data_IF_713707123132
#
_entry.id   IF_713707123132
#
_cell.length_a   1.000
_cell.length_b   1.000
_cell.length_c   1.000
_cell.angle_alpha   90.00
_cell.angle_beta   90.00
_cell.angle_gamma   90.00
#
_symmetry.space_group_name_H-M   'P 1'
#
loop_
_entity.id
_entity.type
_entity.pdbx_description
1 polymer ?
#
# COMPACT_ATOMS: atom_id res chain seq x y z
N UNK A 1 12.82 -22.55 -0.04
CA UNK A 1 12.11 -21.27 0.41
C UNK A 1 12.19 -20.38 -1.25
N UNK A 2 11.85 -19.74 -1.20
CA UNK A 2 11.48 -18.35 -2.50
C UNK A 2 12.30 -17.20 -1.98
N UNK A 3 13.22 -17.16 -3.36
CA UNK A 3 14.27 -15.63 -3.24
C UNK A 3 14.59 -15.33 -4.46
N UNK A 4 15.39 -14.20 -4.84
CA UNK A 4 15.55 -13.50 -6.09
C UNK A 4 15.90 -13.96 -6.94
N UNK A 5 16.63 -14.79 -6.47
CA UNK A 5 17.23 -16.34 -6.90
C UNK A 5 16.80 -17.44 -7.58
N UNK A 6 15.39 -17.83 -7.77
CA UNK A 6 14.52 -19.01 -7.58
C UNK A 6 14.43 -19.42 -6.31
N UNK A 7 14.20 -20.55 -6.42
CA UNK A 7 13.34 -21.60 -4.96
C UNK A 7 14.44 -22.64 -4.74
N UNK A 8 15.38 -21.91 -3.36
CA UNK A 8 16.34 -23.15 -2.64
C UNK A 8 15.79 -23.66 -1.26
N UNK A 9 16.64 -24.87 -1.30
CA UNK A 9 16.51 -26.09 -0.32
C UNK A 9 17.23 -25.01 1.08
N UNK A 10 16.60 -24.62 2.23
CA UNK A 10 17.44 -24.09 2.92
C UNK A 10 16.74 -25.60 4.24
N UNK A 11 18.00 -26.04 4.82
CA UNK A 11 18.43 -26.92 5.94
C UNK A 11 18.31 -26.04 7.41
N UNK A 12 17.12 -26.99 8.30
CA UNK A 12 16.98 -25.79 9.49
C UNK A 12 17.73 -26.97 10.80
N UNK A 13 18.25 -26.32 11.61
CA UNK A 13 18.80 -26.95 12.73
C UNK A 13 17.54 -26.34 13.71
N UNK A 14 16.94 -27.30 14.77
CA UNK A 14 16.14 -27.15 15.37
C UNK A 14 15.87 -27.73 16.60
N UNK A 15 16.21 -27.10 17.72
CA UNK A 15 16.32 -27.61 19.22
C UNK A 15 14.83 -27.64 19.74
N UNK A 16 14.68 -28.85 20.25
CA UNK A 16 13.17 -29.25 20.93
C UNK A 16 13.40 -29.56 22.29
N UNK A 17 12.16 -29.21 22.88
CA UNK A 17 12.21 -30.00 24.09
C UNK A 17 10.17 -30.32 24.45
N UNK A 18 10.44 -31.26 24.85
CA UNK A 18 8.73 -31.59 24.76
C UNK A 18 7.68 -30.37 26.12
N UNK A 19 6.62 -30.10 25.61
CA UNK A 19 6.09 -29.28 25.83
C UNK A 19 6.25 -27.79 25.68
N UNK A 20 7.55 -27.16 24.76
CA UNK A 20 8.13 -25.79 24.33
C UNK A 20 8.13 -25.91 22.90
N UNK A 21 7.92 -24.50 22.44
CA UNK A 21 8.15 -24.14 21.00
C UNK A 21 9.50 -24.08 20.51
N UNK A 22 9.63 -25.10 19.48
CA UNK A 22 11.14 -25.41 18.74
C UNK A 22 11.78 -24.33 18.26
N UNK A 23 13.01 -24.38 18.65
CA UNK A 23 14.25 -22.68 18.46
C UNK A 23 14.94 -23.02 17.61
N UNK A 24 15.56 -22.32 16.62
CA UNK A 24 16.31 -22.40 15.79
C UNK A 24 17.30 -21.14 15.69
N UNK A 25 18.05 -21.43 16.38
CA UNK A 25 19.02 -20.25 16.92
C UNK A 25 20.24 -19.73 15.23
N UNK A 26 20.26 -20.52 14.26
CA UNK A 26 20.75 -19.97 13.41
C UNK A 26 19.54 -19.17 12.35
N UNK A 27 18.09 -19.09 12.28
CA UNK A 27 17.56 -18.12 11.44
C UNK A 27 17.82 -16.62 11.99
N UNK A 28 18.12 -16.54 13.31
CA UNK A 28 18.38 -14.94 13.24
C UNK A 28 19.81 -14.69 13.30
N UNK A 29 21.09 -15.68 12.80
CA UNK A 29 21.68 -15.10 11.88
C UNK A 29 22.02 -14.55 10.74
N UNK A 30 20.96 -15.75 10.08
CA UNK A 30 21.04 -15.86 8.65
C UNK A 30 19.71 -15.05 8.24
N UNK A 31 19.16 -14.20 8.91
CA UNK A 31 18.09 -13.71 8.61
C UNK A 31 16.95 -14.34 8.07
N UNK A 32 16.57 -15.23 8.23
CA UNK A 32 15.96 -16.54 7.85
C UNK A 32 14.14 -15.77 8.36
N UNK A 33 13.44 -15.87 7.36
CA UNK A 33 12.21 -15.44 7.16
C UNK A 33 11.11 -16.41 7.93
N UNK A 34 10.44 -16.35 9.13
CA UNK A 34 9.68 -17.46 9.18
C UNK A 34 8.58 -17.67 8.26
N UNK A 35 8.39 -17.20 7.20
CA UNK A 35 7.52 -17.73 6.08
C UNK A 35 8.47 -17.93 4.73
N UNK A 36 8.00 -18.39 3.82
CA UNK A 36 8.40 -19.29 2.68
C UNK A 36 9.46 -18.70 1.87
N UNK A 37 9.22 -17.06 1.67
CA UNK A 37 9.66 -16.07 1.20
C UNK A 37 10.54 -15.44 1.63
N UNK A 38 11.83 -15.47 0.96
CA UNK A 38 12.83 -14.53 1.54
C UNK A 38 12.34 -12.64 1.65
N UNK A 39 13.33 -12.39 2.46
CA UNK A 39 13.17 -10.53 2.71
C UNK A 39 13.35 -9.67 1.46
N UNK A 40 14.03 -10.32 0.45
CA UNK A 40 14.81 -9.73 -0.75
C UNK A 40 13.82 -9.83 -1.56
N UNK A 41 12.76 -11.02 -1.94
CA UNK A 41 11.61 -11.48 -2.66
C UNK A 41 10.74 -10.59 -1.97
N UNK A 42 10.11 -10.62 -0.54
CA UNK A 42 9.12 -9.74 0.08
C UNK A 42 9.25 -8.37 -0.48
N UNK A 43 10.39 -7.66 0.03
CA UNK A 43 11.17 -6.26 -0.49
C UNK A 43 10.28 -6.22 -2.42
N UNK A 44 10.84 -7.01 -3.14
CA UNK A 44 10.66 -6.76 -4.49
C UNK A 44 9.00 -6.66 -5.14
N UNK A 45 8.67 -8.18 -4.12
CA UNK A 45 7.00 -7.84 -4.22
C UNK A 45 6.13 -6.55 -4.14
N UNK A 46 6.62 -6.21 -2.84
CA UNK A 46 5.62 -5.19 -3.01
C UNK A 46 6.21 -3.88 -3.59
N UNK A 47 7.53 -3.45 -4.22
CA UNK A 47 8.42 -2.66 -5.19
C UNK A 47 7.43 -2.83 -6.26
N UNK A 48 7.16 -4.06 -6.59
CA UNK A 48 6.47 -4.29 -8.07
C UNK A 48 4.84 -3.79 -8.07
N UNK A 49 4.03 -4.22 -7.04
CA UNK A 49 3.29 -4.23 -6.66
C UNK A 49 2.03 -2.31 -6.55
N UNK A 50 3.37 -1.51 -6.19
CA UNK A 50 3.23 -0.12 -6.22
C UNK A 50 3.01 0.41 -7.36
N UNK A 51 4.03 0.06 -8.15
CA UNK A 51 4.12 0.11 -9.95
C UNK A 51 2.64 -0.05 -10.91
N UNK A 52 1.85 -0.75 -10.44
CA UNK A 52 1.19 -1.77 -11.31
C UNK A 52 0.03 -2.62 -10.67
N UNK A 53 -0.64 -3.44 -11.39
CA UNK A 53 -1.43 -4.52 -10.81
C UNK A 53 -0.83 -5.87 -10.25
N UNK A 54 -0.84 -6.66 -9.66
CA UNK A 54 -0.50 -7.55 -9.12
C UNK A 54 -0.36 -8.75 -10.07
N UNK A 55 -1.05 -8.61 -11.13
CA UNK A 55 -0.65 -9.42 -12.28
C UNK A 55 0.64 -8.65 -12.69
N UNK A 56 1.12 -7.88 -13.24
CA UNK A 56 1.99 -7.21 -13.58
C UNK A 56 3.49 -7.30 -12.25
N UNK A 57 3.10 -7.20 -11.27
CA UNK A 57 4.12 -7.47 -10.22
C UNK A 57 4.46 -9.26 -10.78
N UNK A 58 3.37 -10.23 -10.43
CA UNK A 58 3.81 -10.71 -10.85
C UNK A 58 4.86 -11.29 -12.11
N UNK A 59 4.34 -11.49 -13.29
CA UNK A 59 4.99 -11.04 -14.46
C UNK A 59 6.38 -10.55 -14.26
N UNK A 60 6.42 -9.45 -13.61
CA UNK A 60 7.86 -9.00 -13.21
C UNK A 60 8.68 -9.73 -12.45
N UNK A 61 8.28 -10.18 -11.43
CA UNK A 61 9.33 -11.40 -10.67
C UNK A 61 9.22 -12.64 -11.43
N UNK A 62 8.50 -12.96 -12.08
CA UNK A 62 8.29 -14.32 -12.85
C UNK A 62 10.08 -14.12 -14.37
N UNK A 63 9.61 -12.70 -14.31
CA UNK A 63 10.88 -12.14 -15.78
C UNK A 63 12.23 -12.50 -14.91
N UNK A 64 12.53 -12.02 -13.47
CA UNK A 64 13.82 -11.73 -12.96
C UNK A 64 13.75 -12.88 -12.47
N UNK A 65 13.27 -13.42 -11.58
CA UNK A 65 13.48 -14.73 -10.60
C UNK A 65 13.07 -16.00 -10.83
N UNK A 66 12.28 -16.20 -12.31
CA UNK A 66 11.45 -17.34 -12.12
C UNK A 66 10.27 -17.23 -11.67
N UNK A 67 9.51 -18.76 -11.65
CA UNK A 67 7.98 -18.85 -11.22
C UNK A 67 8.32 -19.44 -9.34
N UNK A 68 8.25 -17.68 -8.70
CA UNK A 68 8.93 -18.40 -7.06
C UNK A 68 8.07 -17.49 -6.33
N UNK A 69 6.52 -16.94 -7.27
CA UNK A 69 5.75 -16.12 -6.31
C UNK A 69 4.23 -16.17 -7.05
N UNK A 70 3.06 -16.57 -6.32
CA UNK A 70 1.85 -16.38 -6.87
C UNK A 70 1.53 -15.56 -6.98
N UNK A 71 -0.08 -14.87 -7.85
CA UNK A 71 -0.66 -13.55 -7.64
C UNK A 71 -0.95 -13.25 -6.43
N UNK A 72 -1.71 -14.02 -5.46
CA UNK A 72 -2.18 -13.92 -4.17
C UNK A 72 -1.43 -14.34 -3.17
N UNK A 73 -0.19 -14.61 -3.26
CA UNK A 73 1.24 -14.76 -2.49
C UNK A 73 1.78 -13.34 -2.48
N UNK A 74 1.69 -12.58 -3.91
CA UNK A 74 2.25 -11.12 -3.89
C UNK A 74 1.10 -9.91 -3.26
N UNK A 75 -0.36 -10.33 -3.25
CA UNK A 75 -1.37 -9.36 -2.41
C UNK A 75 -1.09 -9.68 -0.78
N UNK A 76 -0.92 -11.02 -0.60
CA UNK A 76 -0.57 -11.12 0.57
C UNK A 76 0.57 -10.67 1.22
N UNK A 77 1.88 -10.84 0.80
CA UNK A 77 3.18 -10.28 1.09
C UNK A 77 2.90 -8.62 1.09
N UNK A 78 2.36 -7.44 0.03
CA UNK A 78 1.91 -6.63 0.12
C UNK A 78 1.18 -6.35 1.19
N UNK A 79 -0.34 -7.23 1.89
CA UNK A 79 -1.53 -6.61 2.61
C UNK A 79 -0.40 -6.91 4.05
N UNK A 80 0.94 -7.75 4.34
CA UNK A 80 1.68 -7.85 5.30
C UNK A 80 2.85 -7.17 5.36
N UNK A 81 3.30 -6.06 4.28
CA UNK A 81 3.80 -5.40 4.93
C UNK A 81 3.25 -3.55 4.93
N UNK A 82 2.08 -3.61 4.70
CA UNK A 82 1.30 -2.86 4.92
C UNK A 82 0.67 -2.09 6.50
N UNK A 83 0.68 -3.62 7.27
CA UNK A 83 0.02 -3.61 8.89
C UNK A 83 1.02 -2.56 9.94
N UNK A 84 1.87 -2.23 9.73
CA UNK A 84 2.51 -1.22 10.62
C UNK A 84 2.16 0.13 9.58
N UNK A 85 1.52 0.25 9.13
CA UNK A 85 1.80 1.67 8.59
C UNK A 85 1.00 2.89 9.60
N UNK A 86 -0.02 2.12 10.62
CA UNK A 86 -0.11 3.57 11.76
C UNK A 86 0.75 3.68 12.47
N UNK A 87 1.53 2.79 12.63
CA UNK A 87 2.89 2.62 13.57
C UNK A 87 4.27 3.04 13.20
N UNK A 88 4.26 3.13 11.85
CA UNK A 88 4.73 4.34 11.44
C UNK A 88 4.43 5.82 11.28
N UNK A 89 3.58 6.10 11.06
CA UNK A 89 2.93 7.54 11.20
C UNK A 89 2.87 8.16 12.08
N UNK A 90 2.46 7.02 13.62
CA UNK A 90 3.05 7.81 14.85
C UNK A 90 4.11 7.96 15.22
N UNK A 91 5.09 7.73 14.74
CA UNK A 91 6.64 7.48 14.96
C UNK A 91 7.00 8.40 14.33
N UNK A 92 6.68 9.37 13.29
CA UNK A 92 6.69 10.59 12.58
C UNK A 92 5.52 11.79 12.98
N UNK A 93 5.03 11.67 14.12
CA UNK A 93 4.44 13.31 14.62
C UNK A 93 5.50 14.01 14.61
N UNK A 94 5.84 15.24 13.96
CA UNK A 94 6.66 16.53 14.27
C UNK A 94 6.08 17.15 15.39
N UNK A 95 7.14 17.68 16.26
CA UNK A 95 7.16 18.54 17.32
C UNK A 95 6.24 20.15 16.70
N UNK A 96 5.32 20.48 17.35
CA UNK A 96 4.75 21.80 16.79
C UNK A 96 5.78 22.73 16.63
N UNK A 97 5.59 23.69 15.66
CA UNK A 97 6.55 24.59 15.59
C UNK A 97 6.44 26.04 15.84
N UNK A 98 7.09 27.02 15.87
CA UNK A 98 6.74 28.28 16.93
C UNK A 98 5.91 28.93 16.08
N UNK A 99 5.56 30.39 16.60
CA UNK A 99 4.03 31.09 15.99
C UNK A 99 4.76 32.05 14.63
N UNK A 100 6.06 31.60 14.05
CA UNK A 100 6.67 32.29 13.15
C UNK A 100 7.05 31.87 12.12
N UNK A 101 6.28 29.97 11.81
CA UNK A 101 5.90 29.60 10.95
C UNK A 101 4.77 29.08 10.31
N UNK A 102 4.37 28.83 9.51
CA UNK A 102 3.29 28.84 9.29
C UNK A 102 2.87 27.35 9.27
N UNK A 103 1.44 26.96 9.70
CA UNK A 103 0.99 25.66 9.86
C UNK A 103 -0.01 25.36 8.39
N UNK A 104 0.66 25.00 7.62
CA UNK A 104 0.37 24.71 6.34
C UNK A 104 -0.78 23.24 6.26
N UNK A 105 -1.70 23.54 5.68
CA UNK A 105 -3.29 21.90 5.79
C UNK A 105 -3.51 22.11 4.22
N UNK A 106 -3.06 20.99 3.66
CA UNK A 106 -3.25 20.18 2.05
C UNK A 106 -4.44 19.54 2.48
N UNK A 107 -5.84 19.27 1.48
CA UNK A 107 -6.42 18.39 1.40
C UNK A 107 -6.80 17.88 0.27
N UNK A 108 -6.68 16.94 -0.10
CA UNK A 108 -7.11 15.93 -1.97
C UNK A 108 -8.13 14.49 -1.60
N UNK A 109 -8.40 13.83 -2.00
CA UNK A 109 -9.41 13.05 -1.89
C UNK A 109 -9.47 11.68 -3.45
N UNK A 110 -9.25 10.59 -3.43
CA UNK A 110 -9.83 10.04 -4.29
C UNK A 110 -10.98 9.05 -4.32
N UNK A 111 -11.58 9.17 -5.41
CA UNK A 111 -13.09 8.35 -5.51
C UNK A 111 -12.35 7.14 -5.71
N UNK A 112 -12.48 6.15 -4.57
CA UNK A 112 -12.12 4.33 -4.77
C UNK A 112 -13.49 3.39 -4.78
N UNK A 113 -13.32 2.81 -5.98
CA UNK A 113 -14.19 1.90 -6.40
C UNK A 113 -14.01 0.63 -4.97
N UNK A 114 -15.29 0.46 -4.00
CA UNK A 114 -15.40 -0.41 -3.48
C UNK A 114 -15.82 -1.48 -3.61
N UNK A 115 -14.39 -2.54 -2.42
CA UNK A 115 -15.18 -4.10 -3.14
C UNK A 115 -16.59 -4.19 -2.36
N UNK A 116 -17.38 -5.37 -2.75
CA UNK A 116 -19.28 -5.20 -2.57
C UNK A 116 -18.93 -5.80 -0.36
N UNK A 117 -18.32 -6.23 0.36
CA UNK A 117 -17.93 -6.34 1.79
C UNK A 117 -17.29 -5.05 2.01
N UNK A 118 -17.11 -3.99 1.36
CA UNK A 118 -16.94 -2.76 1.92
C UNK A 118 -17.75 -1.71 1.40
N UNK A 119 -18.42 -1.75 0.99
CA UNK A 119 -20.19 -1.32 0.73
C UNK A 119 -21.22 -0.66 1.91
N UNK A 120 -21.18 0.18 2.22
CA UNK A 120 -22.59 0.90 2.81
C UNK A 120 -23.73 0.13 2.98
N UNK A 121 -24.42 -0.45 3.99
CA UNK A 121 -25.58 -1.54 3.78
C UNK A 121 -26.35 -0.79 2.97
N UNK A 122 -27.03 0.04 2.44
CA UNK A 122 -28.36 0.52 1.31
C UNK A 122 -27.43 0.42 0.22
N UNK A 123 -25.91 1.02 0.01
CA UNK A 123 -25.41 0.40 -1.52
C UNK A 123 -25.07 -0.86 -1.81
N UNK A 124 -24.87 -1.76 -0.67
CA UNK A 124 -24.86 -2.93 -0.78
C UNK A 124 -26.24 -3.58 -1.21
N UNK A 125 -27.41 -3.45 -0.63
CA UNK A 125 -28.33 -3.69 -1.11
C UNK A 125 -28.39 -3.88 -2.72
N UNK A 126 -28.65 -2.56 -2.62
CA UNK A 126 -28.78 -2.28 -3.94
C UNK A 126 -27.76 -2.51 -5.38
N UNK A 127 -26.44 -3.09 -5.08
CA UNK A 127 -25.92 -3.42 -5.73
C UNK A 127 -26.17 -4.91 -5.83
N UNK A 128 -26.69 -5.87 -4.93
CA UNK A 128 -26.84 -7.02 -4.91
C UNK A 128 -28.18 -7.07 -5.82
N UNK A 129 -29.31 -6.17 -5.70
CA UNK A 129 -30.51 -6.01 -6.19
C UNK A 129 -30.42 -5.80 -8.05
N UNK A 130 -29.17 -5.53 -8.25
CA UNK A 130 -29.03 -4.25 -9.75
C UNK A 130 -28.45 -6.02 -10.48
N UNK A 131 -29.72 -5.40 -11.40
CA UNK A 131 -29.57 -6.07 -12.99
C UNK A 131 -29.24 -5.13 -13.87
N UNK A 132 -27.18 -5.51 -14.26
CA UNK A 132 -26.46 -5.08 -15.06
C UNK A 132 -27.29 -5.25 -17.01
N UNK A 133 -27.97 -4.18 -17.28
CA UNK A 133 -28.22 -4.15 -18.62
C UNK A 133 -27.57 -4.39 -20.07
N UNK A 134 -25.88 -4.08 -19.66
CA UNK A 134 -24.87 -4.38 -20.20
C UNK A 134 -23.70 -5.19 -19.20
N UNK A 135 -22.99 -6.24 -20.29
CA UNK A 135 -22.22 -7.28 -19.41
C UNK A 135 -20.62 -6.17 -19.02
N UNK A 136 -19.65 -5.26 -19.94
CA UNK A 136 -18.57 -4.79 -20.17
C UNK A 136 -18.96 -3.42 -19.77
N UNK A 137 -19.87 -2.42 -20.01
CA UNK A 137 -19.78 -1.35 -19.61
C UNK A 137 -20.76 -0.91 -18.92
N UNK A 138 -21.27 0.61 -18.56
CA UNK A 138 -22.39 1.22 -17.77
C UNK A 138 -23.24 1.18 -18.84
N UNK A 139 -24.14 1.17 -18.36
CA UNK A 139 -25.92 1.94 -19.61
C UNK A 139 -25.64 3.20 -19.33
N UNK A 140 -26.26 4.20 -20.45
CA UNK A 140 -26.36 5.39 -20.59
C UNK A 140 -26.87 6.03 -19.21
N UNK A 141 -26.27 6.84 -18.22
CA UNK A 141 -27.32 7.44 -17.09
C UNK A 141 -26.89 6.22 -15.60
N UNK A 142 -26.26 4.81 -16.20
CA UNK A 142 -26.15 4.23 -14.98
C UNK A 142 -24.86 4.45 -13.98
N UNK A 143 -25.27 4.91 -12.46
CA UNK A 143 -24.33 5.48 -11.93
C UNK A 143 -23.96 3.89 -10.64
N UNK A 144 -22.77 3.82 -10.63
CA UNK A 144 -22.29 2.69 -9.65
C UNK A 144 -22.73 3.13 -8.70
N UNK A 145 -22.61 3.94 -8.23
CA UNK A 145 -22.96 4.30 -6.31
C UNK A 145 -21.99 3.79 -5.99
N UNK A 146 -20.76 3.00 -6.55
CA UNK A 146 -19.62 1.91 -5.29
C UNK A 146 -18.48 3.24 -4.99
N UNK A 147 -18.24 4.20 -5.38
CA UNK A 147 -16.97 5.08 -4.77
C UNK A 147 -17.03 5.56 -3.53
N UNK A 148 -16.24 5.62 -2.69
CA UNK A 148 -16.37 6.46 -1.38
C UNK A 148 -14.67 7.38 -1.78
N UNK A 149 -14.96 8.53 -1.32
CA UNK A 149 -14.03 9.31 -0.77
C UNK A 149 -12.63 8.63 -0.52
N UNK A 150 -11.24 8.48 -0.58
CA UNK A 150 -10.45 7.96 0.62
C UNK A 150 -9.10 9.57 0.60
N UNK A 151 -9.97 10.67 1.44
CA UNK A 151 -9.42 12.34 1.56
C UNK A 151 -7.95 11.20 2.15
N UNK A 152 -6.90 12.56 1.85
CA UNK A 152 -5.92 12.72 2.21
C UNK A 152 -5.65 13.95 2.92
N UNK A 153 -5.29 13.96 3.80
CA UNK A 153 -4.57 15.55 4.49
C UNK A 153 -3.13 15.19 4.34
N UNK A 154 -2.32 16.55 4.16
CA UNK A 154 -1.23 16.96 4.71
C UNK A 154 -0.94 17.83 5.73
N UNK A 155 -0.36 17.76 6.67
CA UNK A 155 -0.35 18.77 7.86
C UNK A 155 1.40 19.49 7.72
N UNK A 156 1.88 20.32 7.36
CA UNK A 156 3.13 20.47 7.39
C UNK A 156 3.30 22.05 7.63
N UNK A 157 4.40 22.26 8.11
CA UNK A 157 4.98 23.96 8.73
C UNK A 157 5.80 23.86 7.09
N UNK A 158 6.12 25.47 7.10
CA UNK A 158 6.61 25.86 6.19
C UNK A 158 6.73 27.11 6.48
N UNK A 159 8.01 27.55 6.17
CA UNK A 159 9.01 29.25 6.30
C UNK A 159 7.89 30.32 5.50
N UNK A 160 7.49 31.11 5.88
CA UNK A 160 6.73 32.24 5.30
C UNK A 160 7.61 32.48 4.25
N UNK A 161 7.05 33.13 3.26
CA UNK A 161 7.47 33.47 2.32
C UNK A 161 6.56 35.11 1.99
N UNK A 162 7.51 36.13 2.26
CA UNK A 162 6.68 37.27 2.13
C UNK A 162 6.83 37.52 1.09
N UNK A 163 5.52 38.33 0.61
CA UNK A 163 5.40 38.86 -0.52
C UNK A 163 5.25 40.67 -1.07
N UNK A 164 5.78 41.14 -1.90
CA UNK A 164 5.38 42.61 -1.98
C UNK A 164 3.84 43.00 -3.12
N UNK A 165 3.51 43.58 -3.57
CA UNK A 165 2.17 43.72 -4.20
C UNK A 165 2.90 43.54 -5.68
N UNK A 166 4.05 43.85 -6.15
CA UNK A 166 4.58 43.47 -7.18
C UNK A 166 5.08 41.93 -7.83
N UNK A 167 4.92 41.24 -6.76
CA UNK A 167 5.30 40.03 -6.91
C UNK A 167 4.10 38.66 -7.14
N UNK A 168 2.86 39.80 -7.15
CA UNK A 168 1.81 39.25 -6.97
C UNK A 168 0.75 39.86 -8.55
N UNK A 169 0.93 41.09 -8.28
CA UNK A 169 0.26 42.22 -9.20
C UNK A 169 1.44 41.89 -10.39
N UNK A 170 1.27 41.23 -11.72
CA UNK A 170 1.48 41.72 -13.49
C UNK A 170 1.35 43.21 -13.38
N UNK A 171 2.32 43.93 -13.77
CA UNK A 171 1.60 44.91 -14.08
C UNK A 171 1.23 44.77 -15.46
N UNK A 172 0.58 46.01 -15.96
CA UNK A 172 0.03 45.40 -17.15
C UNK A 172 0.89 46.11 -18.32
N UNK A 173 1.31 45.76 -19.39
CA UNK A 173 2.77 45.29 -20.22
C UNK A 173 4.12 45.35 -19.23
N UNK A 174 4.21 44.08 -18.91
CA UNK A 174 5.72 43.38 -18.73
C UNK A 174 6.10 42.24 -17.79
#
# INVERSE_FOLDING_TARGET
MACVFGTVTVERCAWRQKGLPSVRPADRALSLPAGRHSHGLRRLAVAEAVRGSYDQAKASIDQRCGRVLGKRQAENLSIAAARDIDAFYRRRIPLPATAETLLVLQFDGKGIVMRPEALRPATLKAHRAARRAMRTRLAPGEKPHRKRMAPLACVFDADPAPRRPHDIIAPPDG
#
